data_IF_126686651655
#
_entry.id   IF_126686651655
#
_cell.length_a   1.000
_cell.length_b   1.000
_cell.length_c   1.000
_cell.angle_alpha   90.00
_cell.angle_beta   90.00
_cell.angle_gamma   90.00
#
_symmetry.space_group_name_H-M   'P 1'
#
loop_
_entity.id
_entity.type
_entity.pdbx_description
1 polymer ?
#
# COMPACT_ATOMS: atom_id res chain seq x y z
N UNK A 1 12.79 24.14 -5.05
CA UNK A 1 12.10 22.59 -6.07
C UNK A 1 12.06 21.71 -5.26
N UNK A 2 12.13 21.46 -3.83
CA UNK A 2 11.72 19.80 -3.09
C UNK A 2 10.33 19.98 -2.49
N UNK A 3 9.43 21.23 -2.73
CA UNK A 3 8.30 21.28 -1.88
C UNK A 3 7.24 20.99 -2.92
N UNK A 4 6.99 21.02 -4.24
CA UNK A 4 5.87 20.88 -5.27
C UNK A 4 5.17 19.61 -5.54
N UNK A 5 6.23 18.41 -5.14
CA UNK A 5 5.27 17.09 -5.02
C UNK A 5 4.31 16.24 -4.15
N UNK A 6 4.55 17.56 -2.66
CA UNK A 6 3.24 16.96 -1.74
C UNK A 6 1.84 17.29 -2.16
N UNK A 7 1.76 17.91 -3.15
CA UNK A 7 0.31 18.06 -4.28
C UNK A 7 0.13 17.33 -5.06
N UNK A 8 1.01 16.37 -5.36
CA UNK A 8 -0.19 15.62 -6.26
C UNK A 8 -1.36 14.57 -5.76
N UNK A 9 -1.93 15.10 -5.91
CA UNK A 9 -3.41 14.52 -5.80
C UNK A 9 -3.25 13.37 -5.94
N UNK A 10 -3.46 12.51 -4.82
CA UNK A 10 -4.05 11.00 -5.05
C UNK A 10 -5.30 11.00 -4.78
N UNK A 11 -5.55 11.24 -5.88
CA UNK A 11 -7.36 10.51 -6.21
C UNK A 11 -7.61 8.78 -6.30
N UNK A 12 -7.49 8.65 -4.66
CA UNK A 12 -8.11 7.45 -4.56
C UNK A 12 -9.94 7.28 -4.14
N UNK A 13 -10.06 6.74 -5.36
CA UNK A 13 -11.53 6.39 -5.63
C UNK A 13 -12.09 5.12 -4.69
N UNK A 14 -11.91 5.16 -3.34
CA UNK A 14 -12.06 4.35 -1.97
C UNK A 14 -13.92 3.84 -2.60
N UNK A 15 -13.90 2.40 -2.42
CA UNK A 15 -15.52 2.33 -2.04
C UNK A 15 -15.99 2.89 -0.85
N UNK A 16 -17.55 3.28 -1.16
CA UNK A 16 -18.23 3.80 0.25
C UNK A 16 -18.57 2.56 0.46
N UNK A 17 -18.07 2.09 1.79
CA UNK A 17 -18.56 1.13 3.18
C UNK A 17 -18.69 2.14 4.36
N UNK A 18 -19.84 1.86 4.37
CA UNK A 18 -20.83 2.90 5.38
C UNK A 18 -19.68 1.65 6.61
N UNK A 19 -18.94 2.88 7.38
CA UNK A 19 -18.49 2.21 8.97
C UNK A 19 -18.83 3.47 9.59
N UNK A 20 -19.54 3.46 10.74
CA UNK A 20 -20.20 3.72 11.72
C UNK A 20 -19.33 5.16 12.30
N UNK A 21 -19.75 5.93 12.92
CA UNK A 21 -19.60 7.63 13.13
C UNK A 21 -18.26 7.32 14.36
N UNK A 22 -17.53 7.16 14.75
CA UNK A 22 -16.43 7.26 15.88
C UNK A 22 -15.54 8.49 15.15
N UNK A 23 -15.29 9.67 16.17
CA UNK A 23 -14.66 10.85 16.10
C UNK A 23 -13.46 10.91 16.05
N UNK A 24 -13.02 9.71 16.96
CA UNK A 24 -11.45 9.67 17.34
C UNK A 24 -10.77 8.75 16.54
N UNK A 25 -11.55 8.23 15.76
CA UNK A 25 -11.07 7.52 14.64
C UNK A 25 -10.07 7.94 13.50
N UNK A 26 -11.05 8.99 13.32
CA UNK A 26 -11.04 9.76 11.66
C UNK A 26 -9.61 10.35 12.24
N UNK A 27 -9.25 11.26 13.23
CA UNK A 27 -7.96 12.12 13.45
C UNK A 27 -6.70 11.02 13.42
N UNK A 28 -7.31 10.17 14.08
CA UNK A 28 -5.60 8.53 13.74
C UNK A 28 -5.49 8.35 12.31
N UNK A 29 -6.65 7.94 11.50
CA UNK A 29 -7.04 7.96 10.13
C UNK A 29 -5.79 8.62 9.78
N UNK A 30 -6.16 9.84 9.15
CA UNK A 30 -5.42 10.90 8.30
C UNK A 30 -4.01 10.68 8.49
N UNK A 31 -2.99 10.91 9.39
CA UNK A 31 -1.84 10.35 9.33
C UNK A 31 -1.79 8.76 8.67
N UNK A 32 -2.14 7.86 9.02
CA UNK A 32 -2.07 6.81 8.26
C UNK A 32 -2.22 6.60 6.84
N UNK A 33 -3.52 7.14 6.28
CA UNK A 33 -3.61 7.21 4.70
C UNK A 33 -2.74 8.14 4.19
N UNK A 34 -1.74 9.11 5.13
CA UNK A 34 -0.59 9.95 4.63
C UNK A 34 0.38 9.24 4.60
N UNK A 35 0.47 8.04 5.27
CA UNK A 35 1.64 6.86 5.36
C UNK A 35 1.97 6.39 4.33
N UNK A 36 0.65 5.74 4.24
CA UNK A 36 0.56 4.12 3.13
C UNK A 36 0.76 5.11 1.81
N UNK A 37 -0.19 5.67 1.35
CA UNK A 37 0.30 6.95 0.15
C UNK A 37 1.45 7.03 -0.34
N UNK A 38 2.52 7.52 0.67
CA UNK A 38 3.71 8.39 0.87
C UNK A 38 4.87 6.80 0.39
N UNK A 39 4.52 5.52 1.37
CA UNK A 39 5.02 4.09 0.72
C UNK A 39 4.64 3.81 -0.73
N UNK A 40 3.95 4.48 -1.17
CA UNK A 40 3.36 3.49 -2.60
C UNK A 40 3.75 4.90 -3.64
N UNK A 41 3.94 6.19 -3.15
CA UNK A 41 4.56 7.27 -4.19
C UNK A 41 6.38 6.91 -4.28
N UNK A 42 6.76 6.53 -2.61
CA UNK A 42 8.03 6.38 -2.83
C UNK A 42 8.81 4.89 -3.57
N UNK A 43 7.59 4.15 -3.46
CA UNK A 43 8.38 2.68 -4.52
C UNK A 43 8.40 3.22 -5.98
N UNK A 44 6.44 4.26 -6.67
CA UNK A 44 7.00 4.49 -7.62
C UNK A 44 7.81 5.39 -7.99
N UNK A 45 8.46 6.08 -7.05
CA UNK A 45 9.34 6.98 -7.59
C UNK A 45 10.85 6.12 -7.48
N UNK A 46 10.90 5.26 -7.07
CA UNK A 46 11.88 4.23 -7.20
C UNK A 46 12.07 2.96 -7.89
N UNK A 47 10.86 3.53 -8.99
CA UNK A 47 10.28 2.30 -9.96
C UNK A 47 10.74 1.11 -9.87
N UNK A 48 10.05 0.70 -8.43
CA UNK A 48 10.32 -0.78 -7.60
C UNK A 48 8.81 -1.28 -8.28
N UNK A 49 9.35 -2.95 -8.28
CA UNK A 49 8.35 -3.44 -9.25
C UNK A 49 7.29 -4.05 -8.26
N UNK A 50 7.89 -4.14 -6.69
CA UNK A 50 7.28 -4.93 -5.84
C UNK A 50 7.63 -4.21 -4.15
N UNK A 51 6.39 -4.30 -3.45
CA UNK A 51 6.41 -3.66 -2.30
C UNK A 51 6.38 -5.06 -1.23
N UNK A 52 7.36 -4.93 -0.39
CA UNK A 52 7.07 -5.85 0.69
C UNK A 52 6.76 -5.11 2.14
N UNK A 53 5.81 -5.85 2.88
CA UNK A 53 5.43 -4.98 3.98
C UNK A 53 5.59 -6.74 4.87
N UNK A 54 6.65 -6.44 5.99
CA UNK A 54 6.72 -7.77 6.73
C UNK A 54 6.90 -7.65 7.81
N UNK A 55 6.31 -8.51 8.34
CA UNK A 55 5.89 -8.34 10.24
C UNK A 55 7.42 -8.98 10.57
N UNK A 56 8.04 -8.64 11.32
CA UNK A 56 8.97 -9.76 12.04
C UNK A 56 8.85 -9.40 14.07
N UNK A 57 9.53 -9.74 14.62
CA UNK A 57 9.39 -9.88 16.23
C UNK A 57 9.25 -9.04 16.53
N UNK A 58 10.38 -7.98 16.38
CA UNK A 58 10.75 -6.50 17.37
C UNK A 58 10.12 -5.31 16.25
N UNK A 59 10.47 -5.33 14.33
CA UNK A 59 10.03 -4.36 13.56
C UNK A 59 9.10 -4.73 12.26
N UNK A 60 9.08 -3.64 12.21
CA UNK A 60 8.05 -3.68 10.61
C UNK A 60 8.58 -3.31 9.60
N UNK A 61 9.47 -4.22 8.68
CA UNK A 61 10.31 -4.43 7.54
C UNK A 61 9.67 -4.03 6.69
N UNK A 62 9.90 -3.08 5.84
CA UNK A 62 9.94 -2.67 4.27
C UNK A 62 10.91 -2.69 3.61
N UNK A 63 10.49 -3.71 2.10
CA UNK A 63 11.37 -3.82 1.41
C UNK A 63 10.61 -3.40 0.56
N UNK A 64 11.37 -2.50 -0.73
CA UNK A 64 11.42 -2.39 -2.27
C UNK A 64 11.97 -3.48 -3.46
N UNK A 65 11.43 -3.95 -3.86
CA UNK A 65 11.98 -4.25 -5.19
C UNK A 65 12.46 -3.80 -6.53
N UNK A 66 13.65 -3.49 -6.29
CA UNK A 66 14.06 -2.76 -7.55
C UNK A 66 15.01 -3.38 -8.38
N UNK A 67 14.72 -3.17 -9.96
CA UNK A 67 15.74 -4.45 -10.75
C UNK A 67 15.69 -5.25 -10.61
N UNK A 68 14.61 -6.51 -9.52
CA UNK A 68 14.62 -7.63 -9.60
C UNK A 68 15.45 -7.89 -8.25
N UNK A 69 16.09 -6.66 -6.98
CA UNK A 69 16.71 -6.94 -6.04
C UNK A 69 15.77 -6.50 -5.02
N UNK A 70 15.67 -7.04 -3.75
CA UNK A 70 15.22 -6.96 -2.65
C UNK A 70 15.86 -5.77 -1.82
N UNK A 71 15.78 -4.38 -2.04
CA UNK A 71 16.67 -3.54 -1.11
C UNK A 71 15.30 -2.90 0.29
N UNK A 72 16.19 -3.11 1.39
CA UNK A 72 15.79 -3.06 2.98
C UNK A 72 15.59 -1.04 2.28
N UNK A 73 14.54 -0.69 3.04
CA UNK A 73 13.96 0.61 3.51
C UNK A 73 14.27 0.78 4.51
N UNK A 74 14.17 2.54 5.13
CA UNK A 74 13.41 2.56 6.37
C UNK A 74 12.35 2.23 7.08
N UNK A 75 12.27 1.54 7.85
CA UNK A 75 11.29 0.79 8.67
C UNK A 75 10.27 1.52 9.03
N UNK A 76 8.87 0.93 8.96
CA UNK A 76 7.63 1.43 9.90
C UNK A 76 7.48 1.42 10.96
N UNK A 77 6.80 2.05 12.33
CA UNK A 77 6.96 1.93 13.54
C UNK A 77 6.20 0.69 14.16
N UNK A 78 6.26 0.17 14.41
CA UNK A 78 6.17 -1.62 14.97
C UNK A 78 4.52 -1.57 15.32
N UNK A 79 4.52 -0.17 15.59
CA UNK A 79 2.85 0.51 16.32
C UNK A 79 1.92 0.30 15.51
N UNK A 80 2.35 1.04 14.28
CA UNK A 80 1.75 1.28 13.19
C UNK A 80 1.21 0.12 12.12
N UNK A 81 1.54 -1.38 12.25
CA UNK A 81 1.73 -2.69 12.10
C UNK A 81 0.01 -2.89 11.15
N UNK A 82 -0.99 -2.76 12.73
CA UNK A 82 -2.17 -3.16 12.32
C UNK A 82 -3.07 -1.83 12.01
N UNK A 83 -2.99 -0.33 11.98
CA UNK A 83 -3.86 0.44 10.89
C UNK A 83 -3.09 -0.04 9.32
N UNK A 84 -1.71 0.10 9.11
CA UNK A 84 -0.97 0.16 7.79
C UNK A 84 -1.77 -0.93 7.23
N UNK A 85 -1.92 -2.16 7.95
CA UNK A 85 -2.12 -3.48 7.06
C UNK A 85 -4.54 -3.18 6.92
N UNK A 86 -5.08 -2.86 7.92
CA UNK A 86 -6.36 -2.66 7.97
C UNK A 86 -6.67 -1.49 7.10
N UNK A 87 -5.88 -0.57 6.58
CA UNK A 87 -5.83 0.82 5.58
C UNK A 87 -5.72 0.22 4.14
N UNK A 88 -4.45 -0.59 3.92
CA UNK A 88 -4.25 -1.52 2.86
C UNK A 88 -5.46 -2.74 1.97
N UNK A 89 -6.34 -3.05 3.64
CA UNK A 89 -7.05 -4.44 3.13
C UNK A 89 -8.59 -3.39 2.98
N UNK A 90 -8.63 -2.09 3.41
CA UNK A 90 -9.76 -1.41 2.65
C UNK A 90 -9.93 -1.05 1.39
N UNK A 91 -8.26 -0.34 1.15
CA UNK A 91 -8.48 0.14 -0.13
C UNK A 91 -7.82 -0.77 -1.01
N UNK A 92 -7.93 -2.22 -1.03
CA UNK A 92 -7.95 -3.30 -2.07
C UNK A 92 -9.36 -4.11 -2.00
N UNK A 93 -10.36 -4.30 -1.11
CA UNK A 93 -11.54 -4.42 -0.99
C UNK A 93 -10.89 -6.04 -0.39
N UNK A 94 -10.31 -6.21 0.28
CA UNK A 94 -10.05 -7.50 1.41
C UNK A 94 -10.89 -7.12 2.84
N UNK A 95 -11.38 -8.35 3.44
CA UNK A 95 -12.10 -8.25 4.89
C UNK A 95 -10.80 -8.07 5.60
N UNK A 96 -11.03 -6.96 6.80
CA UNK A 96 -10.36 -6.64 7.48
C UNK A 96 -10.60 -7.76 8.95
N UNK A 97 -11.76 -8.12 9.22
CA UNK A 97 -11.81 -9.09 9.94
C UNK A 97 -11.33 -10.53 9.99
N UNK A 98 -10.99 -11.39 8.55
CA UNK A 98 -10.36 -11.98 8.44
C UNK A 98 -8.79 -11.71 8.73
N UNK A 99 -7.59 -12.75 9.35
CA UNK A 99 -6.57 -12.31 9.56
C UNK A 99 -5.89 -13.94 8.90
N UNK A 100 -6.64 -15.09 9.59
CA UNK A 100 -6.02 -16.19 9.19
C UNK A 100 -6.44 -17.26 7.83
N UNK A 101 -6.63 -16.48 6.70
CA UNK A 101 -6.34 -17.45 5.68
C UNK A 101 -5.41 -15.90 4.51
N UNK A 102 -4.86 -16.29 3.58
CA UNK A 102 -4.62 -15.70 2.61
C UNK A 102 -5.56 -14.92 1.64
N UNK A 103 -5.59 -13.55 1.61
CA UNK A 103 -6.15 -13.02 0.92
C UNK A 103 -5.72 -11.67 -0.23
N UNK A 104 -6.39 -11.76 -1.49
CA UNK A 104 -5.98 -11.25 -2.70
C UNK A 104 -7.05 -9.96 -2.91
N UNK A 105 -6.08 -8.70 -3.28
CA UNK A 105 -7.34 -7.63 -3.78
C UNK A 105 -6.31 -6.77 -4.82
N UNK A 106 -6.96 -5.49 -5.37
CA UNK A 106 -6.55 -4.69 -6.16
C UNK A 106 -6.79 -3.03 -5.80
N UNK A 107 -5.66 -2.52 -5.63
CA UNK A 107 -6.20 -1.53 -5.27
C UNK A 107 -5.58 -0.58 -6.83
N UNK A 108 -6.66 0.70 -7.49
CA UNK A 108 -6.07 1.25 -8.62
C UNK A 108 -5.78 2.85 -8.13
N UNK A 109 -4.80 3.50 -7.96
CA UNK A 109 -4.60 4.71 -8.15
C UNK A 109 -3.46 5.57 -8.77
N UNK A 110 -3.74 7.08 -9.06
CA UNK A 110 -3.54 7.98 -9.71
C UNK A 110 -1.75 8.19 -8.65
N UNK A 111 -0.43 8.14 -9.59
CA UNK A 111 0.67 8.44 -8.85
C UNK A 111 1.42 9.37 -9.91
N UNK A 112 1.41 10.53 -9.66
CA UNK A 112 2.00 11.73 -10.63
C UNK A 112 1.56 11.55 -11.81
N UNK A 113 0.20 11.42 -12.48
CA UNK A 113 -0.86 11.70 -13.45
C UNK A 113 -0.45 10.43 -14.11
N UNK A 114 0.02 9.37 -13.67
CA UNK A 114 -0.05 7.99 -14.08
C UNK A 114 -0.69 7.21 -13.29
N UNK A 115 -2.01 5.98 -13.94
CA UNK A 115 -2.74 5.30 -13.30
C UNK A 115 -1.86 4.02 -13.00
N UNK A 116 -1.79 3.48 -11.95
CA UNK A 116 -1.23 2.31 -11.57
C UNK A 116 -2.18 1.29 -10.58
N UNK A 117 -1.90 0.56 -11.03
CA UNK A 117 -2.39 -1.28 -11.10
C UNK A 117 -1.67 -1.92 -9.57
N UNK A 118 -2.31 -1.74 -8.62
CA UNK A 118 -1.87 -2.51 -6.81
C UNK A 118 -2.34 -3.74 -7.21
N UNK A 119 -1.63 -4.92 -7.38
CA UNK A 119 -2.19 -6.58 -7.25
C UNK A 119 -1.50 -6.31 -5.66
N UNK A 120 -2.30 -6.77 -4.35
CA UNK A 120 -2.35 -6.78 -3.20
C UNK A 120 -2.81 -7.99 -2.83
N UNK A 121 -1.85 -8.55 -1.70
CA UNK A 121 -1.45 -10.47 -1.11
C UNK A 121 -1.12 -9.89 0.26
N UNK A 122 -2.17 -10.72 0.74
CA UNK A 122 -2.07 -10.45 2.58
C UNK A 122 -1.99 -11.48 2.77
N UNK A 123 -0.83 -12.04 3.79
CA UNK A 123 -0.56 -13.58 4.08
C UNK A 123 -0.27 -13.86 5.59
N UNK A 124 -1.17 -14.51 6.40
CA UNK A 124 -0.88 -15.17 7.43
C UNK A 124 0.61 -15.15 8.11
N UNK A 125 0.95 -14.49 9.05
CA UNK A 125 2.42 -14.97 9.41
C UNK A 125 2.75 -14.85 10.80
N UNK A 126 3.57 -15.46 11.82
CA UNK A 126 3.62 -15.54 13.08
C UNK A 126 3.54 -13.92 14.05
N UNK A 127 3.88 -13.18 13.19
CA UNK A 127 4.35 -11.55 13.76
C UNK A 127 2.82 -10.62 13.23
N UNK A 128 1.71 -10.95 12.41
CA UNK A 128 0.95 -10.44 11.97
C UNK A 128 0.90 -10.74 10.08
N UNK A 129 0.00 -10.11 10.01
CA UNK A 129 -0.33 -10.53 8.17
C UNK A 129 0.56 -9.59 7.27
N UNK A 130 1.18 -10.24 6.72
CA UNK A 130 2.63 -9.51 5.35
C UNK A 130 1.89 -9.33 4.53
N UNK A 131 2.21 -8.29 3.86
CA UNK A 131 1.46 -7.75 2.35
C UNK A 131 2.51 -7.60 1.69
N UNK A 132 2.47 -8.45 0.26
CA UNK A 132 2.97 -8.13 -0.76
C UNK A 132 1.95 -7.07 -2.05
N UNK A 133 2.94 -6.08 -2.39
CA UNK A 133 2.06 -5.58 -3.29
C UNK A 133 2.69 -5.25 -4.69
N UNK A 134 2.38 -5.75 -6.11
CA UNK A 134 2.82 -5.81 -7.25
C UNK A 134 2.67 -4.42 -8.32
N UNK A 135 3.59 -3.90 -8.50
CA UNK A 135 3.21 -2.42 -9.37
C UNK A 135 3.01 -3.33 -10.79
N UNK A 136 2.03 -2.48 -11.17
CA UNK A 136 1.51 -2.85 -12.87
C UNK A 136 1.09 -1.53 -13.34
N UNK A 137 2.37 -1.11 -14.50
CA UNK A 137 2.12 0.56 -15.00
C UNK A 137 1.11 -0.42 -16.10
N UNK A 138 0.05 0.24 -15.95
CA UNK A 138 -1.01 0.38 -17.76
C UNK A 138 -0.79 0.91 -18.77
N UNK A 139 0.19 1.92 -18.32
CA UNK A 139 0.78 2.44 -19.33
C UNK A 139 1.63 1.83 -20.56
N UNK A 140 2.22 1.19 -20.35
CA UNK A 140 3.46 -0.10 -20.80
C UNK A 140 2.80 -1.11 -22.20
N UNK A 141 1.88 -1.74 -21.18
CA UNK A 141 0.85 -2.74 -22.00
C UNK A 141 0.13 -1.87 -23.24
N UNK A 142 0.45 -1.33 -24.38
CA UNK A 142 0.00 -1.18 -25.27
C UNK A 142 1.05 -2.12 -26.43
N UNK A 143 1.24 -3.49 -26.28
CA UNK A 143 2.17 -4.46 -27.09
C UNK A 143 0.55 -4.79 -28.19
N UNK A 144 0.67 -3.96 -29.55
CA UNK A 144 -0.18 -4.32 -30.55
C UNK A 144 -0.89 -6.15 -31.15
N UNK A 145 -1.38 -6.21 -30.49
CA UNK A 145 -2.03 -7.71 -30.83
C UNK A 145 -3.05 -7.52 -32.10
N UNK A 146 -2.25 -7.17 -32.71
CA UNK A 146 -2.74 -7.18 -34.19
C UNK A 146 -3.35 -8.41 -34.64
#
# INVERSE_FOLDING_TARGET
MIQDITEGEVEVGGPKGDVGDDADAVDAEAPIIKLVNQVIVDAFKRRASDIHLEPLAKRFRLRFRIDGVCVEQTDLPKRLQAPIIARLKIQSGMSIAERRIPQDGRINTNVGGKTIDLRVNSIPTQHGESICMRILDKSGLRLGLA
#
